data_IF_073467123178
#
_entry.id   IF_073467123178
#
_cell.length_a   1.000
_cell.length_b   1.000
_cell.length_c   1.000
_cell.angle_alpha   90.00
_cell.angle_beta   90.00
_cell.angle_gamma   90.00
#
_symmetry.space_group_name_H-M   'P 1'
#
loop_
_entity.id
_entity.type
_entity.pdbx_description
1 polymer ?
#
# COMPACT_ATOMS: atom_id res chain seq x y z
N UNK A 1 23.46 15.22 -2.80
CA UNK A 1 23.19 16.01 -3.78
C UNK A 1 21.62 15.18 -4.16
N UNK A 2 20.90 16.25 -3.81
CA UNK A 2 19.35 15.88 -3.64
C UNK A 2 18.86 15.69 -4.97
N UNK A 3 18.01 15.09 -5.26
CA UNK A 3 16.58 14.90 -6.12
C UNK A 3 16.41 16.35 -7.34
N UNK A 4 16.54 15.94 -8.28
CA UNK A 4 16.44 16.96 -9.25
C UNK A 4 14.81 17.50 -9.27
N UNK A 5 14.87 18.48 -9.69
CA UNK A 5 13.05 19.43 -10.01
C UNK A 5 12.42 18.30 -10.69
N UNK A 6 13.33 17.55 -12.23
CA UNK A 6 12.29 17.20 -12.53
C UNK A 6 12.13 15.33 -12.45
N UNK A 7 13.39 14.94 -11.60
CA UNK A 7 13.03 13.71 -10.95
C UNK A 7 12.04 14.11 -9.81
N UNK A 8 11.73 14.82 -8.85
CA UNK A 8 10.97 15.30 -7.72
C UNK A 8 9.14 14.93 -8.73
N UNK A 9 9.16 15.49 -9.28
CA UNK A 9 8.01 16.24 -10.26
C UNK A 9 7.43 14.63 -11.20
N UNK A 10 8.28 13.56 -11.33
CA UNK A 10 8.19 12.53 -12.03
C UNK A 10 7.73 11.52 -10.73
N UNK A 11 8.64 11.75 -9.84
CA UNK A 11 8.07 10.60 -8.55
C UNK A 11 6.77 10.99 -8.26
N UNK A 12 6.14 12.21 -7.96
CA UNK A 12 4.91 12.78 -7.83
C UNK A 12 4.22 12.54 -8.46
N UNK A 13 3.94 12.98 -9.89
CA UNK A 13 2.98 11.75 -10.95
C UNK A 13 2.68 10.66 -10.95
N UNK A 14 3.91 9.82 -10.41
CA UNK A 14 4.26 8.04 -10.71
C UNK A 14 3.23 8.27 -8.91
N UNK A 15 3.54 9.12 -7.99
CA UNK A 15 2.85 8.62 -6.45
C UNK A 15 1.59 9.16 -6.60
N UNK A 16 0.69 10.40 -7.24
CA UNK A 16 -0.48 10.56 -7.30
C UNK A 16 -1.45 9.77 -8.55
N UNK A 17 -0.89 8.95 -9.35
CA UNK A 17 -1.12 7.98 -10.32
C UNK A 17 -1.22 6.67 -9.64
N UNK A 18 -0.81 6.34 -8.44
CA UNK A 18 -0.84 4.85 -7.87
C UNK A 18 -2.00 5.19 -6.75
N UNK A 19 -1.92 6.48 -5.77
CA UNK A 19 -3.21 6.94 -5.37
C UNK A 19 -4.41 6.77 -5.69
N UNK A 20 -4.72 7.22 -6.95
CA UNK A 20 -5.94 7.11 -7.93
C UNK A 20 -6.35 5.47 -8.28
N UNK A 21 -5.61 4.92 -8.56
CA UNK A 21 -5.54 3.54 -8.71
C UNK A 21 -5.73 2.54 -7.69
N UNK A 22 -5.47 2.87 -6.76
CA UNK A 22 -5.70 1.85 -5.40
C UNK A 22 -6.90 2.65 -4.68
N UNK A 23 -7.14 3.86 -5.32
CA UNK A 23 -8.92 4.26 -4.44
C UNK A 23 -9.79 3.58 -5.09
N UNK A 24 -9.64 3.62 -6.39
CA UNK A 24 -10.58 2.70 -7.53
C UNK A 24 -10.99 1.99 -7.42
N UNK A 25 -9.70 1.25 -7.22
CA UNK A 25 -9.83 -0.83 -6.37
C UNK A 25 -10.85 -0.80 -5.29
N UNK A 26 -10.18 0.16 -4.10
CA UNK A 26 -10.89 -0.04 -3.08
C UNK A 26 -12.34 0.65 -3.19
N UNK A 27 -12.74 1.52 -3.98
CA UNK A 27 -14.48 1.85 -4.08
C UNK A 27 -14.94 0.71 -5.25
N UNK A 28 -14.21 0.16 -6.04
CA UNK A 28 -15.59 -0.42 -6.66
C UNK A 28 -15.47 -2.17 -5.99
N UNK A 29 -14.97 -2.33 -5.18
CA UNK A 29 -15.21 -3.65 -3.95
C UNK A 29 -16.39 -3.32 -3.47
N UNK A 30 -16.62 -1.73 -2.60
CA UNK A 30 -17.77 -1.14 -2.40
C UNK A 30 -18.86 -1.31 -3.04
N UNK A 31 -19.15 -1.02 -4.53
CA UNK A 31 -19.94 -1.22 -5.44
C UNK A 31 -20.22 -3.36 -5.70
N UNK A 32 -19.32 -3.48 -5.68
CA UNK A 32 -19.21 -5.17 -5.77
C UNK A 32 -20.04 -6.12 -4.18
N UNK A 33 -19.76 -5.24 -3.54
CA UNK A 33 -20.34 -6.14 -1.91
C UNK A 33 -21.69 -5.50 -1.83
N UNK A 34 -21.79 -4.27 -1.97
CA UNK A 34 -23.58 -4.08 -2.40
C UNK A 34 -24.28 -4.62 -3.36
N UNK A 35 -23.67 -5.35 -4.24
CA UNK A 35 -24.18 -5.83 -5.83
C UNK A 35 -24.29 -7.44 -4.96
N UNK A 36 -23.39 -7.90 -4.51
CA UNK A 36 -23.29 -9.37 -3.43
C UNK A 36 -24.52 -9.72 -2.44
N UNK A 37 -25.03 -9.01 -1.93
CA UNK A 37 -25.66 -8.92 -0.92
C UNK A 37 -27.22 -9.39 -1.29
N UNK A 38 -26.93 -10.74 -1.42
CA UNK A 38 -28.42 -11.57 -2.10
C UNK A 38 -29.86 -11.18 -0.95
N UNK A 39 -30.73 -10.98 -1.42
CA UNK A 39 -31.90 -10.62 -1.12
C UNK A 39 -32.04 -12.36 0.08
N UNK A 40 -32.53 -12.43 1.48
CA UNK A 40 -32.35 -13.47 2.38
C UNK A 40 -32.99 -14.28 1.83
N UNK A 41 -32.45 -15.28 0.75
CA UNK A 41 -32.59 -16.27 0.58
C UNK A 41 -31.35 -17.72 1.13
N UNK A 42 -31.78 -18.04 2.24
CA UNK A 42 -30.74 -19.22 2.97
C UNK A 42 -30.57 -20.35 1.79
N UNK A 43 -29.19 -19.74 1.18
CA UNK A 43 -28.69 -20.81 0.15
C UNK A 43 -28.40 -21.72 0.97
N UNK A 44 -28.43 -22.97 1.37
CA UNK A 44 -28.27 -24.41 1.34
C UNK A 44 -26.82 -24.49 1.57
N UNK A 45 -25.56 -24.02 1.74
CA UNK A 45 -24.58 -23.58 1.27
C UNK A 45 -23.77 -24.64 1.94
N UNK A 46 -23.25 -26.52 1.59
CA UNK A 46 -22.95 -27.50 1.79
C UNK A 46 -21.90 -26.84 2.89
N UNK A 47 -21.42 -27.28 3.77
CA UNK A 47 -20.07 -27.43 4.83
C UNK A 47 -19.25 -27.09 3.78
N UNK A 48 -19.01 -27.60 3.20
CA UNK A 48 -17.41 -27.64 1.67
C UNK A 48 -17.27 -25.97 1.20
N UNK A 49 -19.12 -25.55 0.32
CA UNK A 49 -18.91 -24.41 0.20
C UNK A 49 -18.76 -23.32 0.87
N UNK A 50 -19.53 -23.43 2.48
CA UNK A 50 -19.37 -22.30 3.61
C UNK A 50 -17.97 -22.14 4.07
N UNK A 51 -16.75 -23.20 4.15
CA UNK A 51 -15.36 -23.15 4.18
C UNK A 51 -14.83 -22.50 2.80
N UNK A 52 -15.37 -22.74 1.72
CA UNK A 52 -14.93 -22.11 0.68
C UNK A 52 -14.73 -20.64 0.39
N UNK A 53 -15.96 -20.12 0.76
CA UNK A 53 -16.73 -18.71 1.34
C UNK A 53 -15.52 -17.80 2.19
N UNK A 54 -15.66 -18.72 3.58
CA UNK A 54 -14.99 -18.24 4.12
C UNK A 54 -13.23 -17.97 4.08
N UNK A 55 -12.62 -18.83 3.36
CA UNK A 55 -11.28 -18.65 2.67
C UNK A 55 -11.29 -17.58 1.90
N UNK A 56 -11.66 -17.64 0.94
CA UNK A 56 -12.20 -16.12 0.29
C UNK A 56 -11.86 -14.66 0.60
N UNK A 57 -13.26 -14.69 1.44
CA UNK A 57 -13.44 -13.58 2.16
C UNK A 57 -12.38 -12.94 3.21
N UNK A 58 -11.59 -13.90 3.41
CA UNK A 58 -10.22 -13.98 4.55
C UNK A 58 -9.27 -13.32 3.80
N UNK A 59 -9.07 -14.33 2.38
CA UNK A 59 -7.82 -13.25 1.57
C UNK A 59 -8.56 -12.34 1.26
N UNK A 60 -9.75 -12.04 0.48
CA UNK A 60 -10.26 -10.72 0.40
C UNK A 60 -9.66 -9.18 1.34
N UNK A 61 -9.67 -9.59 1.84
CA UNK A 61 -9.96 -8.88 3.88
C UNK A 61 -8.36 -8.21 3.61
N UNK A 62 -7.26 -9.29 3.86
CA UNK A 62 -6.07 -9.09 3.98
C UNK A 62 -5.68 -8.59 2.68
N UNK A 63 -6.29 -9.02 1.84
CA UNK A 63 -5.68 -7.94 0.70
C UNK A 63 -5.87 -6.55 0.38
N UNK A 64 -7.48 -6.65 1.23
CA UNK A 64 -7.82 -4.63 1.50
C UNK A 64 -6.83 -4.33 2.25
N UNK A 65 -6.47 -5.07 3.60
CA UNK A 65 -5.51 -4.18 4.62
C UNK A 65 -3.88 -3.76 4.10
N UNK A 66 -3.62 -4.86 3.16
CA UNK A 66 -2.02 -4.42 2.34
C UNK A 66 -2.27 -2.90 1.35
N UNK A 67 -3.53 -2.97 0.78
CA UNK A 67 -4.32 -2.03 -0.37
C UNK A 67 -4.22 -0.68 0.47
N UNK A 68 -4.66 -0.87 1.86
CA UNK A 68 -5.02 0.74 2.93
C UNK A 68 -3.58 0.96 3.38
N UNK A 69 -2.52 -0.07 3.96
CA UNK A 69 -1.40 0.37 4.22
C UNK A 69 -0.25 0.85 3.18
N UNK A 70 -0.32 0.45 1.45
CA UNK A 70 0.14 0.76 0.83
C UNK A 70 -0.23 2.24 0.47
N UNK A 71 -1.62 2.41 0.52
CA UNK A 71 -2.32 3.96 -0.02
C UNK A 71 -1.99 4.57 1.19
N UNK A 72 -1.52 4.56 2.42
CA UNK A 72 -0.98 5.38 3.73
C UNK A 72 0.71 5.94 3.46
N UNK A 73 1.17 4.88 3.02
CA UNK A 73 2.82 5.04 2.13
C UNK A 73 2.47 6.07 1.52
N UNK A 74 1.76 5.75 0.46
CA UNK A 74 2.03 6.80 -0.56
C UNK A 74 1.80 8.36 -0.13
N UNK A 75 0.34 8.69 0.44
CA UNK A 75 0.01 9.70 1.24
C UNK A 75 0.96 10.37 2.29
N UNK A 76 1.49 9.56 3.13
CA UNK A 76 3.01 10.21 3.95
C UNK A 76 3.93 10.81 2.63
N UNK A 77 4.29 9.51 1.83
CA UNK A 77 5.31 10.13 1.03
C UNK A 77 4.89 11.71 0.23
N UNK A 78 3.80 11.93 -0.39
CA UNK A 78 3.38 12.90 -1.08
C UNK A 78 2.93 14.35 0.00
N UNK A 79 2.61 13.73 1.64
CA UNK A 79 3.04 15.02 2.20
C UNK A 79 4.53 15.52 2.45
N UNK A 80 5.57 14.36 2.92
CA UNK A 80 6.92 14.90 2.72
C UNK A 80 7.18 15.74 1.42
N UNK A 81 6.45 15.50 0.12
CA UNK A 81 6.84 16.33 -0.87
C UNK A 81 6.04 17.82 -0.63
N UNK A 82 5.25 17.92 -0.21
CA UNK A 82 4.32 19.31 0.35
C UNK A 82 5.73 19.84 1.24
N UNK A 83 5.67 19.32 2.33
CA UNK A 83 7.27 19.36 3.14
C UNK A 83 8.22 19.77 2.73
N UNK A 84 8.65 19.47 1.86
CA UNK A 84 10.08 19.60 0.97
C UNK A 84 11.21 18.34 1.77
N UNK A 85 10.74 17.60 2.81
CA UNK A 85 11.54 16.40 3.48
C UNK A 85 11.64 15.19 2.80
N UNK A 86 10.94 15.36 1.40
CA UNK A 86 10.63 13.99 0.51
C UNK A 86 12.35 13.46 0.12
N UNK A 87 12.85 12.23 -0.15
CA UNK A 87 13.95 11.88 -0.33
C UNK A 87 14.78 11.43 1.21
N UNK A 88 14.01 11.72 2.24
CA UNK A 88 15.03 11.78 3.78
C UNK A 88 14.34 10.54 4.25
N UNK A 89 15.43 9.72 4.71
CA UNK A 89 14.74 8.38 5.75
C UNK A 89 13.99 8.72 6.78
N UNK A 90 12.90 7.79 7.13
CA UNK A 90 12.06 8.54 8.71
C UNK A 90 12.81 8.00 9.92
N UNK A 91 13.36 7.02 9.70
CA UNK A 91 14.08 6.50 11.09
C UNK A 91 15.60 7.22 10.91
N UNK A 92 16.35 7.63 10.10
CA UNK A 92 17.89 8.03 10.36
C UNK A 92 18.01 9.62 9.62
N UNK A 93 16.93 9.99 9.04
CA UNK A 93 17.01 10.95 8.13
C UNK A 93 17.87 11.22 7.24
N UNK A 94 18.55 10.11 6.74
CA UNK A 94 19.91 10.08 5.79
C UNK A 94 19.02 9.96 4.25
N UNK A 95 19.64 10.36 3.62
CA UNK A 95 19.15 10.72 1.82
C UNK A 95 18.75 9.08 1.23
N UNK A 96 17.55 8.77 0.92
CA UNK A 96 17.08 7.88 0.22
C UNK A 96 17.71 7.54 -1.44
N UNK A 97 18.56 6.91 -1.93
CA UNK A 97 18.71 7.12 -3.09
C UNK A 97 17.55 6.92 -4.39
N UNK A 98 17.81 8.03 -5.22
CA UNK A 98 17.05 8.07 -6.14
C UNK A 98 16.74 7.08 -7.00
N UNK A 99 17.47 5.66 -7.03
CA UNK A 99 17.50 4.58 -7.78
C UNK A 99 16.42 3.65 -6.99
N UNK A 100 16.42 3.40 -5.93
CA UNK A 100 15.01 2.95 -5.08
C UNK A 100 13.96 4.01 -5.00
N UNK A 101 13.79 5.50 -5.10
CA UNK A 101 12.41 6.36 -4.82
C UNK A 101 11.91 5.82 -6.21
N UNK A 102 13.14 5.64 -7.20
CA UNK A 102 12.98 5.54 -8.86
C UNK A 102 11.87 4.13 -9.03
N UNK A 103 12.47 2.98 -7.97
CA UNK A 103 11.54 1.63 -8.31
C UNK A 103 10.42 1.50 -7.22
N UNK A 104 10.38 2.50 -6.24
CA UNK A 104 9.58 2.62 -5.17
C UNK A 104 9.57 3.78 -4.22
N UNK A 105 8.82 4.61 -5.24
CA UNK A 105 8.25 6.00 -4.43
C UNK A 105 7.86 6.05 -3.02
N UNK A 106 7.26 5.22 -2.67
CA UNK A 106 6.32 5.51 -1.43
C UNK A 106 7.28 4.98 -0.44
N UNK A 107 8.33 4.69 -0.61
CA UNK A 107 9.43 3.91 0.35
C UNK A 107 10.20 4.79 1.37
N UNK A 108 9.50 4.41 2.76
CA UNK A 108 9.34 5.34 3.80
C UNK A 108 11.38 5.72 4.39
N UNK A 109 11.92 4.29 4.25
CA UNK A 109 13.46 4.18 5.07
C UNK A 109 13.99 4.01 4.10
N UNK A 110 15.60 4.01 4.63
CA UNK A 110 16.97 3.88 3.81
C UNK A 110 17.17 2.25 3.77
N UNK A 111 17.57 1.87 2.79
CA UNK A 111 18.14 0.61 2.82
C UNK A 111 18.44 -0.23 3.81
N UNK A 112 19.39 0.83 4.72
CA UNK A 112 20.30 0.28 5.68
C UNK A 112 19.20 0.28 7.05
N UNK A 113 17.89 0.87 7.39
CA UNK A 113 17.06 0.61 8.01
C UNK A 113 16.04 -0.27 7.57
N UNK A 114 15.78 -0.72 6.68
CA UNK A 114 14.75 -1.76 5.93
C UNK A 114 14.86 -2.84 6.35
N UNK A 115 16.43 -2.90 6.14
CA UNK A 115 16.88 -4.61 6.24
C UNK A 115 17.28 -4.87 7.53
N UNK A 116 17.02 -3.43 8.68
CA UNK A 116 17.64 -3.55 9.88
C UNK A 116 16.45 -4.16 10.64
N UNK A 117 14.37 -3.38 9.52
CA UNK A 117 13.65 -3.98 10.24
C UNK A 117 13.27 -5.35 9.63
N UNK A 118 13.66 -5.81 8.57
CA UNK A 118 13.15 -7.02 7.98
C UNK A 118 13.77 -8.18 8.99
N UNK A 119 14.98 -7.59 9.36
CA UNK A 119 15.69 -8.87 10.16
C UNK A 119 15.19 -8.81 11.89
N UNK A 120 14.90 -7.68 11.94
CA UNK A 120 13.90 -7.62 13.06
C UNK A 120 12.57 -8.23 13.07
N UNK A 121 12.07 -8.34 11.96
CA UNK A 121 10.72 -8.67 11.88
C UNK A 121 10.97 -10.33 11.74
N UNK A 122 11.70 -10.82 10.85
CA UNK A 122 11.83 -12.29 10.91
C UNK A 122 12.50 -13.40 12.02
N UNK A 123 12.90 -12.25 12.96
CA UNK A 123 13.45 -13.56 14.24
C UNK A 123 12.36 -13.21 14.98
N UNK A 124 11.38 -12.10 15.36
CA UNK A 124 10.24 -12.43 15.95
C UNK A 124 8.60 -13.39 15.13
N UNK A 125 9.34 -14.04 14.26
CA UNK A 125 8.04 -15.14 13.61
C UNK A 125 8.70 -16.47 13.65
#
# INVERSE_FOLDING_TARGET
>A
MGLSPDQLASLQAALEQRKLALLQQLAGRMDGELARVPAVEEIETSPADSASNRTLNQLELEADEHKQAQLSSIRHALAKIDEGSYGLCDNCGNEIPFSRLNARPEAPLCIACQTRLEKATAALR
#
